data_IF_109581125645
#
_entry.id   IF_109581125645
#
_cell.length_a   1.000
_cell.length_b   1.000
_cell.length_c   1.000
_cell.angle_alpha   90.00
_cell.angle_beta   90.00
_cell.angle_gamma   90.00
#
_symmetry.space_group_name_H-M   'P 1'
#
loop_
_entity.id
_entity.type
_entity.pdbx_description
1 polymer ?
#
# COMPACT_ATOMS: atom_id res chain seq x y z
N UNK A 1 -7.02 -8.28 55.73
CA UNK A 1 -6.15 -8.33 55.17
C UNK A 1 -6.50 -8.97 53.73
N UNK A 2 -6.65 -7.75 52.60
CA UNK A 2 -6.45 -8.31 51.14
C UNK A 2 -5.23 -8.27 50.52
N UNK A 3 -5.03 -9.27 50.38
CA UNK A 3 -3.47 -9.27 49.34
C UNK A 3 -3.52 -8.82 47.98
N UNK A 4 -2.97 -7.68 47.73
CA UNK A 4 -3.27 -7.51 46.31
C UNK A 4 -2.59 -9.00 45.48
N UNK A 5 -3.72 -9.48 44.63
CA UNK A 5 -2.72 -10.66 43.38
C UNK A 5 -2.07 -9.72 42.47
N UNK A 6 -1.32 -10.68 42.43
CA UNK A 6 0.24 -9.96 41.57
C UNK A 6 -0.47 -9.94 39.79
N UNK A 7 -0.13 -8.45 39.44
CA UNK A 7 -0.63 -8.37 37.98
C UNK A 7 0.25 -9.22 37.11
N UNK A 8 -0.71 -9.69 36.32
CA UNK A 8 0.06 -10.84 35.56
C UNK A 8 0.81 -10.40 34.46
N UNK A 9 1.92 -11.34 34.30
CA UNK A 9 2.85 -10.65 33.77
C UNK A 9 2.71 -10.60 32.23
N UNK A 10 2.15 -10.80 31.48
CA UNK A 10 1.48 -10.37 29.90
C UNK A 10 0.29 -9.37 30.06
N UNK A 11 -0.24 -8.82 31.12
CA UNK A 11 -0.55 -7.81 31.14
C UNK A 11 0.18 -6.43 31.05
N UNK A 12 1.28 -6.67 31.95
CA UNK A 12 2.94 -5.60 31.82
C UNK A 12 3.49 -5.73 30.08
N UNK A 13 3.18 -6.91 29.60
CA UNK A 13 3.78 -6.48 28.56
C UNK A 13 2.83 -6.11 27.15
N UNK A 14 1.46 -6.12 27.35
CA UNK A 14 0.68 -5.80 26.53
C UNK A 14 0.75 -4.01 26.73
N UNK A 15 0.60 -3.31 27.85
CA UNK A 15 0.80 -2.37 28.32
C UNK A 15 2.23 -1.44 27.53
N UNK A 16 2.92 -2.13 27.85
CA UNK A 16 4.91 -1.66 26.78
C UNK A 16 4.55 -1.29 25.70
N UNK A 17 4.18 -2.97 25.08
CA UNK A 17 4.05 -2.92 23.60
C UNK A 17 3.13 -1.84 22.85
N UNK A 18 1.97 -1.55 23.53
CA UNK A 18 1.49 -0.37 23.35
C UNK A 18 2.06 1.41 23.70
N UNK A 19 3.03 1.29 24.78
CA UNK A 19 3.54 2.26 24.84
C UNK A 19 4.50 2.69 23.79
N UNK A 20 5.65 1.97 23.39
CA UNK A 20 6.55 1.92 22.60
C UNK A 20 5.78 2.05 21.10
N UNK A 21 4.72 1.60 20.72
CA UNK A 21 4.06 1.87 20.05
C UNK A 21 3.52 3.19 19.66
N UNK A 22 3.23 3.67 20.65
CA UNK A 22 2.48 4.98 20.77
C UNK A 22 3.61 6.33 20.40
N UNK A 23 4.69 5.76 21.31
CA UNK A 23 5.77 6.36 20.92
C UNK A 23 6.63 6.22 20.21
N UNK A 24 6.74 5.12 18.84
CA UNK A 24 7.00 5.37 17.93
C UNK A 24 6.35 6.23 16.95
N UNK A 25 5.02 6.50 17.14
CA UNK A 25 4.59 6.86 16.34
C UNK A 25 4.49 8.68 16.69
N UNK A 26 4.54 9.07 17.31
CA UNK A 26 4.95 10.46 17.95
C UNK A 26 5.80 10.61 17.14
N UNK A 27 7.52 9.76 17.60
CA UNK A 27 8.51 10.53 16.69
C UNK A 27 8.14 10.73 15.53
N UNK A 28 7.82 9.34 14.78
CA UNK A 28 7.87 9.59 13.09
C UNK A 28 7.25 10.93 12.62
N UNK A 29 5.50 10.95 13.31
CA UNK A 29 4.77 12.83 13.26
C UNK A 29 5.85 13.38 13.34
N UNK A 30 6.52 13.49 14.29
CA UNK A 30 7.31 14.38 14.93
C UNK A 30 8.51 14.70 13.71
N UNK A 31 8.90 13.98 13.38
CA UNK A 31 9.74 14.05 12.15
C UNK A 31 9.28 14.08 10.85
N UNK A 32 8.62 13.68 10.40
CA UNK A 32 7.48 13.72 8.69
C UNK A 32 7.73 15.18 9.11
N UNK A 33 6.58 15.66 10.27
CA UNK A 33 6.53 17.18 10.28
C UNK A 33 7.77 18.01 9.78
N UNK A 34 8.58 18.07 10.63
CA UNK A 34 10.19 18.70 10.54
C UNK A 34 10.80 18.59 9.38
N UNK A 35 10.36 17.25 8.39
CA UNK A 35 11.16 17.09 7.20
C UNK A 35 10.43 18.05 6.60
N UNK A 36 8.97 17.88 6.42
CA UNK A 36 8.08 18.87 5.83
C UNK A 36 8.72 20.07 5.23
N UNK A 37 8.76 20.52 6.31
CA UNK A 37 9.19 22.32 6.08
C UNK A 37 10.27 22.49 5.46
N UNK A 38 11.31 22.23 5.45
CA UNK A 38 13.16 22.23 4.73
C UNK A 38 12.12 22.03 3.24
N UNK A 39 11.56 20.80 3.24
CA UNK A 39 11.50 20.55 2.05
C UNK A 39 10.44 21.88 1.06
N UNK A 40 9.14 21.98 1.85
CA UNK A 40 9.07 23.04 1.47
C UNK A 40 10.02 24.17 0.81
N UNK A 41 10.21 24.96 1.61
CA UNK A 41 11.43 25.81 1.27
C UNK A 41 12.20 25.60 0.30
N UNK A 42 12.77 24.25 0.26
CA UNK A 42 13.29 23.72 -1.21
C UNK A 42 12.83 23.98 -2.44
N UNK A 43 11.78 23.63 -2.60
CA UNK A 43 10.48 23.35 -3.26
C UNK A 43 10.18 24.93 -4.23
N UNK A 44 10.35 25.31 -3.14
CA UNK A 44 9.38 26.81 -3.20
C UNK A 44 10.47 27.61 -3.89
N UNK A 45 12.00 27.69 -3.87
CA UNK A 45 13.29 28.06 -4.47
C UNK A 45 13.34 27.44 -5.67
N UNK A 46 12.81 26.63 -5.44
CA UNK A 46 13.20 25.86 -7.40
C UNK A 46 12.03 26.19 -7.97
N UNK A 47 11.20 26.16 -7.52
CA UNK A 47 9.58 26.80 -8.60
C UNK A 47 10.28 28.11 -8.68
N UNK A 48 10.88 28.86 -8.00
CA UNK A 48 10.95 30.31 -8.50
C UNK A 48 12.63 30.10 -9.29
N UNK A 49 13.27 29.52 -9.15
CA UNK A 49 14.63 29.39 -9.95
C UNK A 49 14.02 28.80 -11.60
N UNK A 50 13.04 27.54 -11.48
CA UNK A 50 12.41 27.67 -12.90
C UNK A 50 11.99 28.46 -13.35
N UNK A 51 10.94 29.22 -12.90
CA UNK A 51 9.90 30.19 -13.46
C UNK A 51 10.50 31.38 -13.90
N UNK A 52 11.98 32.14 -13.26
CA UNK A 52 12.39 33.40 -13.11
C UNK A 52 13.60 33.66 -13.90
N UNK A 53 14.22 32.40 -13.50
CA UNK A 53 15.73 32.11 -14.17
C UNK A 53 16.09 30.69 -14.97
N UNK A 54 15.08 30.05 -15.66
CA UNK A 54 15.50 29.03 -16.56
C UNK A 54 15.97 29.59 -17.65
N UNK A 55 15.60 30.58 -18.45
CA UNK A 55 15.88 31.25 -19.76
C UNK A 55 17.51 31.72 -19.31
N UNK A 56 17.72 31.78 -17.75
CA UNK A 56 19.63 32.18 -17.85
C UNK A 56 20.47 31.19 -17.28
N UNK A 57 19.94 29.46 -17.84
CA UNK A 57 20.74 28.70 -17.57
C UNK A 57 20.99 28.36 -18.47
N UNK A 58 22.29 27.03 -18.67
CA UNK A 58 22.67 26.92 -20.19
C UNK A 58 21.29 25.23 -19.68
N UNK A 59 21.51 24.32 -20.53
CA UNK A 59 21.37 23.10 -20.47
C UNK A 59 21.29 21.88 -19.25
N UNK A 60 22.92 22.52 -19.30
CA UNK A 60 23.31 21.60 -18.25
C UNK A 60 22.23 21.89 -16.46
N UNK A 61 22.73 23.61 -16.60
CA UNK A 61 22.19 23.88 -14.94
C UNK A 61 20.04 23.66 -15.32
N UNK A 62 19.40 23.54 -16.43
CA UNK A 62 18.28 23.20 -16.11
C UNK A 62 18.35 21.85 -16.61
N UNK A 63 19.17 20.76 -16.56
CA UNK A 63 19.45 19.50 -16.44
C UNK A 63 19.10 19.34 -14.94
N UNK A 64 19.80 20.20 -14.16
CA UNK A 64 20.49 19.77 -12.72
C UNK A 64 19.34 20.49 -11.76
N UNK A 65 18.49 21.48 -12.50
CA UNK A 65 16.92 21.82 -11.39
C UNK A 65 16.02 20.55 -11.47
N UNK A 66 16.01 19.99 -13.33
CA UNK A 66 14.56 19.05 -13.16
C UNK A 66 15.17 17.47 -12.67
N UNK A 67 16.01 17.51 -12.02
CA UNK A 67 17.00 16.38 -11.05
C UNK A 67 16.73 16.63 -9.51
N UNK A 68 17.05 18.07 -9.40
CA UNK A 68 16.56 18.09 -8.08
C UNK A 68 15.18 18.24 -7.55
N UNK A 69 14.41 18.63 -8.37
CA UNK A 69 12.94 18.92 -8.71
C UNK A 69 12.33 17.38 -7.80
N UNK A 70 13.37 16.69 -9.06
CA UNK A 70 13.13 15.01 -8.85
C UNK A 70 13.34 14.36 -7.72
N UNK A 71 13.79 15.01 -7.19
CA UNK A 71 14.77 14.62 -5.69
C UNK A 71 13.79 14.66 -4.42
N UNK A 72 13.42 15.68 -4.80
CA UNK A 72 12.82 16.64 -3.77
C UNK A 72 11.17 15.78 -4.04
N UNK A 73 10.58 15.98 -4.80
CA UNK A 73 9.13 15.21 -5.31
C UNK A 73 8.98 13.91 -4.81
N UNK A 74 10.27 13.11 -5.11
CA UNK A 74 10.34 11.78 -4.35
C UNK A 74 10.56 11.43 -3.16
N UNK A 75 11.26 12.67 -2.36
CA UNK A 75 11.07 12.61 -0.82
C UNK A 75 9.77 13.56 0.11
N UNK A 76 9.18 14.33 -0.72
CA UNK A 76 7.89 14.64 -0.71
C UNK A 76 7.02 13.21 -0.20
N UNK A 77 7.40 12.38 -1.43
CA UNK A 77 6.26 10.79 -1.19
C UNK A 77 6.82 10.03 -0.41
N UNK A 78 8.10 9.91 0.01
CA UNK A 78 8.48 8.78 1.20
C UNK A 78 8.35 9.73 2.36
N UNK A 79 8.11 10.81 2.89
CA UNK A 79 7.61 11.28 4.23
C UNK A 79 6.06 11.33 4.32
N UNK A 80 5.34 11.81 3.10
CA UNK A 80 4.09 11.47 3.23
C UNK A 80 3.31 10.18 3.21
N UNK A 81 4.21 8.65 2.92
CA UNK A 81 3.90 7.37 2.38
C UNK A 81 4.25 6.68 4.14
N UNK A 82 5.38 7.58 4.63
CA UNK A 82 5.88 6.99 5.91
C UNK A 82 4.95 7.61 6.99
N UNK A 83 3.91 8.78 6.91
CA UNK A 83 3.08 9.40 7.99
C UNK A 83 1.90 8.87 7.96
N UNK A 84 1.49 8.28 6.25
CA UNK A 84 0.21 7.56 6.49
C UNK A 84 0.48 6.04 6.96
N UNK A 85 1.53 5.51 6.57
CA UNK A 85 1.47 4.10 7.71
C UNK A 85 1.63 4.37 8.75
N UNK A 86 2.42 5.19 9.35
CA UNK A 86 2.18 5.31 10.82
C UNK A 86 0.91 5.74 11.19
N UNK A 87 0.03 6.25 10.82
CA UNK A 87 -1.44 6.61 11.15
C UNK A 87 -1.95 5.12 11.20
N UNK A 88 -1.86 4.38 9.98
CA UNK A 88 -2.69 3.44 9.35
C UNK A 88 -2.27 2.48 10.68
N UNK A 89 -1.34 1.97 11.00
CA UNK A 89 -0.70 0.83 11.98
C UNK A 89 -1.18 1.17 13.23
N UNK A 90 -0.86 2.41 13.56
CA UNK A 90 -1.62 2.18 14.67
C UNK A 90 -3.22 2.56 15.35
N UNK A 91 -3.78 2.94 14.50
CA UNK A 91 -5.40 2.97 14.80
C UNK A 91 -5.84 1.83 15.17
N UNK A 92 -6.47 1.80 16.13
CA UNK A 92 -7.56 0.41 16.20
C UNK A 92 -8.23 0.28 14.84
N UNK A 93 -8.89 -1.07 14.70
CA UNK A 93 -9.67 -1.24 14.04
C UNK A 93 -11.56 -0.66 13.82
N UNK A 94 -11.24 0.14 13.26
CA UNK A 94 -12.99 0.52 13.13
C UNK A 94 -13.83 -0.81 12.12
N UNK A 95 -14.23 -2.21 12.99
CA UNK A 95 -14.32 -3.01 12.05
C UNK A 95 -16.01 -3.01 11.81
N UNK A 96 -16.57 -2.94 10.51
CA UNK A 96 -18.08 -2.70 10.01
C UNK A 96 -18.55 -3.72 8.81
N UNK A 97 -19.91 -4.14 8.23
CA UNK A 97 -20.00 -4.64 7.20
C UNK A 97 -19.76 -3.36 6.04
N UNK A 98 -19.03 -4.59 5.17
CA UNK A 98 -18.91 -2.97 4.30
C UNK A 98 -18.59 -4.08 3.11
N UNK A 99 -19.54 -3.90 1.77
CA UNK A 99 -19.77 -4.68 0.60
C UNK A 99 -18.27 -4.50 -0.06
N UNK A 100 -17.69 -5.45 -0.08
CA UNK A 100 -16.08 -5.31 -0.80
C UNK A 100 -16.05 -5.09 -2.28
N UNK A 101 -16.96 -5.25 -2.85
CA UNK A 101 -17.08 -4.65 -4.13
C UNK A 101 -16.79 -2.95 -3.91
N UNK A 102 -17.63 -2.13 -3.20
CA UNK A 102 -17.27 -0.86 -3.51
C UNK A 102 -15.59 -0.24 -2.63
N UNK A 103 -14.94 -0.78 -2.17
CA UNK A 103 -13.89 -0.90 -1.52
C UNK A 103 -12.70 -1.43 -3.39
N UNK A 104 -13.11 -2.51 -4.13
CA UNK A 104 -12.53 -2.16 -5.11
C UNK A 104 -12.33 -1.49 -6.12
N UNK A 105 -13.88 -0.96 -6.19
CA UNK A 105 -14.16 0.33 -6.97
C UNK A 105 -13.56 1.53 -6.69
N UNK A 106 -13.67 1.77 -5.71
CA UNK A 106 -12.94 2.90 -5.41
C UNK A 106 -11.27 3.08 -4.93
N UNK A 107 -10.97 1.66 -5.07
CA UNK A 107 -9.51 1.48 -5.22
C UNK A 107 -9.13 1.42 -6.88
N UNK A 108 -9.86 1.24 -7.69
CA UNK A 108 -9.68 1.37 -9.48
C UNK A 108 -10.17 2.47 -9.62
N UNK A 109 -11.08 3.51 -9.13
CA UNK A 109 -11.21 5.11 -9.81
C UNK A 109 -9.82 5.76 -9.11
N UNK A 110 -9.15 5.42 -7.40
CA UNK A 110 -7.91 6.05 -7.73
C UNK A 110 -6.99 5.81 -8.81
N UNK A 111 -7.21 4.78 -9.53
CA UNK A 111 -5.83 4.46 -10.36
C UNK A 111 -6.51 4.66 -11.95
N UNK A 112 -7.81 5.18 -12.27
CA UNK A 112 -8.47 5.45 -13.51
C UNK A 112 -7.63 5.57 -14.47
N UNK A 113 -6.86 6.63 -14.56
CA UNK A 113 -5.78 7.64 -15.34
C UNK A 113 -4.60 6.16 -15.50
N UNK A 114 -4.29 6.03 -14.90
CA UNK A 114 -2.91 4.63 -15.08
C UNK A 114 -3.44 3.17 -15.93
N UNK A 115 -5.03 3.19 -15.37
CA UNK A 115 -6.09 2.07 -16.31
C UNK A 115 -6.14 2.67 -18.03
N UNK A 116 -6.49 3.28 -17.95
CA UNK A 116 -6.69 3.79 -19.06
C UNK A 116 -5.33 4.78 -19.87
N UNK A 117 -4.42 4.91 -19.83
CA UNK A 117 -3.21 5.42 -20.27
C UNK A 117 -2.67 4.05 -20.55
N UNK A 118 -3.05 3.03 -19.72
CA UNK A 118 -1.85 1.66 -20.10
C UNK A 118 -2.68 1.01 -20.85
N UNK A 119 -4.31 1.23 -21.44
CA UNK A 119 -4.90 0.35 -22.51
C UNK A 119 -5.28 -1.60 -21.23
N UNK A 120 -4.89 -1.16 -19.63
CA UNK A 120 -5.45 -2.49 -18.88
C UNK A 120 -6.84 -2.64 -19.09
N UNK A 121 -6.90 -3.65 -19.04
CA UNK A 121 -7.88 -4.36 -19.08
C UNK A 121 -8.71 -5.27 -17.50
N UNK A 122 -9.45 -4.52 -16.76
CA UNK A 122 -9.56 -4.62 -15.65
C UNK A 122 -10.88 -5.66 -15.59
N UNK A 123 -10.98 -6.90 -14.52
CA UNK A 123 -12.01 -7.56 -14.70
C UNK A 123 -12.70 -7.61 -13.09
N UNK A 124 -13.80 -7.49 -12.57
CA UNK A 124 -14.10 -7.69 -11.43
C UNK A 124 -15.38 -8.62 -11.46
N UNK A 125 -15.51 -9.72 -10.49
CA UNK A 125 -16.89 -10.10 -10.72
C UNK A 125 -18.24 -9.61 -10.28
N UNK A 126 -19.36 -9.45 -10.60
CA UNK A 126 -20.83 -9.10 -10.07
C UNK A 126 -20.83 -8.76 -8.62
N UNK A 127 -20.43 -10.21 -7.74
CA UNK A 127 -20.79 -10.45 -6.73
C UNK A 127 -19.76 -10.93 -5.75
N UNK A 128 -19.39 -9.70 -5.31
CA UNK A 128 -17.79 -9.66 -4.49
C UNK A 128 -19.00 -9.43 -2.74
N UNK A 129 -18.39 -10.11 -1.93
CA UNK A 129 -18.91 -10.61 -0.91
C UNK A 129 -18.99 -9.09 0.30
N UNK A 130 -19.75 -9.37 0.93
CA UNK A 130 -19.71 -8.27 2.50
C UNK A 130 -18.51 -8.57 3.45
N UNK A 131 -17.98 -8.14 3.70
CA UNK A 131 -16.93 -8.45 4.96
C UNK A 131 -17.01 -7.39 5.78
N UNK A 132 -16.43 -7.94 7.28
CA UNK A 132 -16.56 -7.22 8.63
C UNK A 132 -15.19 -6.46 8.23
N UNK A 133 -14.59 -5.34 8.02
CA UNK A 133 -13.49 -4.60 8.19
C UNK A 133 -13.26 -3.59 8.45
N UNK A 134 -12.21 -2.84 8.70
CA UNK A 134 -11.81 -0.84 8.60
C UNK A 134 -11.23 -1.05 7.06
N UNK A 135 -12.32 -0.30 6.93
CA UNK A 135 -12.75 0.37 5.29
C UNK A 135 -11.71 0.87 4.73
N UNK A 136 -11.07 1.87 5.45
CA UNK A 136 -9.85 2.74 5.24
C UNK A 136 -8.46 1.93 5.05
N UNK A 137 -8.19 0.98 6.18
CA UNK A 137 -7.41 -0.68 5.94
C UNK A 137 -7.52 -1.26 4.53
N UNK A 138 -8.71 -1.86 4.46
CA UNK A 138 -8.78 -2.87 3.48
C UNK A 138 -8.54 -2.06 1.98
N UNK A 139 -9.42 -0.54 2.17
CA UNK A 139 -8.92 0.08 1.20
C UNK A 139 -7.68 0.58 0.66
N UNK A 140 -6.78 0.81 1.27
CA UNK A 140 -5.27 0.84 1.57
C UNK A 140 -4.72 -0.32 1.10
N UNK A 141 -5.24 -2.05 1.44
CA UNK A 141 -4.14 -3.00 0.99
C UNK A 141 -4.87 -3.00 -0.05
N UNK A 142 -5.78 -2.95 -0.55
CA UNK A 142 -6.35 -3.25 -2.21
C UNK A 142 -5.52 -2.15 -3.10
N UNK A 143 -5.91 -1.04 -2.22
CA UNK A 143 -5.05 -0.15 -3.98
C UNK A 143 -3.54 -0.49 -3.71
N UNK A 144 -2.63 -1.26 -2.46
CA UNK A 144 -1.40 -1.76 -2.73
C UNK A 144 -1.20 -3.01 -3.76
N UNK A 145 -2.40 -3.43 -3.98
CA UNK A 145 -2.17 -4.57 -4.69
C UNK A 145 -2.60 -4.06 -5.70
N UNK A 146 -3.09 -3.49 -6.58
CA UNK A 146 -4.15 -2.67 -7.90
C UNK A 146 -2.81 -2.31 -8.23
N UNK A 147 -2.18 -1.10 -7.35
CA UNK A 147 -1.05 -0.50 -7.58
C UNK A 147 0.19 -1.11 -7.93
N UNK A 148 0.14 -2.59 -7.81
CA UNK A 148 1.66 -3.42 -7.70
C UNK A 148 1.37 -3.98 -9.49
N UNK A 149 -0.10 -4.10 -9.26
CA UNK A 149 -0.37 -4.87 -10.56
C UNK A 149 -0.27 -4.43 -11.86
N UNK A 150 -0.37 -2.56 -11.94
CA UNK A 150 -0.49 -1.73 -12.80
C UNK A 150 1.26 -1.75 -12.92
N UNK A 151 1.85 -1.57 -11.99
CA UNK A 151 3.45 -1.04 -12.09
C UNK A 151 3.78 -2.40 -12.61
N UNK A 152 3.41 -3.64 -12.52
CA UNK A 152 4.89 -4.35 -12.85
C UNK A 152 3.92 -5.56 -14.16
N UNK A 153 2.55 -4.86 -14.62
CA UNK A 153 2.19 -5.36 -16.00
C UNK A 153 2.78 -4.81 -17.05
N UNK A 154 4.12 -5.07 -17.06
CA UNK A 154 4.60 -4.86 -18.30
C UNK A 154 5.00 -5.68 -19.45
N UNK A 155 4.16 -5.96 -20.22
CA UNK A 155 4.09 -7.19 -21.55
C UNK A 155 4.37 -6.67 -22.69
N UNK A 156 5.52 -6.54 -23.46
CA UNK A 156 6.09 -6.40 -24.94
C UNK A 156 5.27 -6.65 -25.81
N UNK A 157 4.06 -7.30 -25.92
CA UNK A 157 3.59 -8.24 -26.67
C UNK A 157 2.01 -8.32 -25.69
N UNK A 158 1.46 -8.10 -26.25
CA UNK A 158 -0.30 -8.70 -25.65
C UNK A 158 -1.21 -7.94 -24.88
N UNK A 159 -2.29 -8.31 -24.61
CA UNK A 159 -3.13 -7.35 -23.93
C UNK A 159 -2.86 -7.69 -22.34
N UNK A 160 -3.22 -6.64 -21.58
CA UNK A 160 -2.38 -6.13 -20.45
C UNK A 160 -4.38 -6.40 -19.42
N UNK A 161 -3.97 -7.38 -18.50
CA UNK A 161 -5.14 -7.50 -18.11
C UNK A 161 -4.52 -8.07 -16.37
N UNK A 162 -5.66 -7.14 -15.71
CA UNK A 162 -5.77 -7.65 -14.24
C UNK A 162 -7.46 -7.64 -13.79
N UNK A 163 -7.17 -9.60 -13.19
CA UNK A 163 -8.86 -9.83 -12.92
C UNK A 163 -8.61 -9.95 -11.07
N UNK A 164 -9.59 -9.60 -10.67
CA UNK A 164 -9.77 -9.41 -9.00
C UNK A 164 -10.84 -10.56 -8.97
N UNK A 165 -10.44 -11.18 -8.06
CA UNK A 165 -11.79 -12.54 -7.69
C UNK A 165 -12.10 -12.94 -6.17
N UNK A 166 -12.73 -13.15 -5.97
CA UNK A 166 -12.88 -13.22 -4.53
C UNK A 166 -13.70 -15.19 -4.01
N UNK A 167 -13.15 -15.64 -3.78
CA UNK A 167 -13.79 -17.08 -3.17
C UNK A 167 -13.99 -16.76 -1.29
N UNK A 168 -14.89 -17.22 -1.46
CA UNK A 168 -15.38 -17.22 0.16
C UNK A 168 -16.32 -18.35 0.75
N UNK A 169 -15.81 -19.00 1.69
CA UNK A 169 -16.95 -19.98 2.40
C UNK A 169 -16.87 -19.85 3.64
N UNK A 170 -17.76 -20.53 4.61
CA UNK A 170 -17.02 -20.62 6.20
C UNK A 170 -16.70 -20.42 6.77
N UNK A 171 -15.18 -20.59 6.48
CA UNK A 171 -13.75 -19.94 6.79
C UNK A 171 -13.28 -18.90 6.38
N UNK A 172 -14.06 -18.02 5.34
CA UNK A 172 -13.39 -16.83 5.02
C UNK A 172 -13.95 -16.48 4.15
N UNK A 173 -12.98 -14.96 3.25
CA UNK A 173 -12.81 -14.69 2.12
C UNK A 173 -11.48 -14.53 1.67
N UNK A 174 -11.23 -14.87 0.44
CA UNK A 174 -10.14 -14.82 -0.40
C UNK A 174 -9.86 -13.78 -1.34
N UNK A 175 -9.65 -13.03 -1.41
CA UNK A 175 -9.72 -11.80 -2.44
C UNK A 175 -8.13 -11.81 -3.21
N UNK A 176 -8.56 -12.24 -4.19
CA UNK A 176 -7.04 -12.70 -5.49
C UNK A 176 -6.99 -11.63 -6.62
N UNK A 177 -5.88 -10.76 -6.39
CA UNK A 177 -5.41 -9.47 -7.47
C UNK A 177 -4.90 -10.30 -8.61
N UNK A 178 -5.25 -10.84 -9.59
CA UNK A 178 -3.87 -11.35 -10.72
C UNK A 178 -3.85 -10.44 -11.20
N UNK A 179 -2.04 -9.93 -12.03
CA UNK A 179 -1.48 -9.53 -12.73
C UNK A 179 -1.05 -10.09 -14.43
N UNK A 180 -1.28 -10.33 -15.13
CA UNK A 180 -0.44 -11.27 -16.42
C UNK A 180 1.16 -10.45 -16.73
N UNK A 181 1.55 -9.84 -15.47
CA UNK A 181 2.92 -9.13 -15.96
C UNK A 181 4.49 -10.31 -15.91
N UNK A 182 5.63 -9.22 -15.48
CA UNK A 182 6.71 -9.98 -15.62
C UNK A 182 6.99 -10.95 -14.29
N UNK A 183 5.85 -11.36 -13.59
CA UNK A 183 5.98 -11.98 -12.69
C UNK A 183 7.17 -11.53 -11.46
N UNK A 184 7.20 -12.90 -10.92
CA UNK A 184 8.56 -12.63 -9.80
C UNK A 184 9.21 -13.54 -9.32
N UNK A 185 10.45 -13.67 -9.13
CA UNK A 185 11.33 -14.89 -9.00
C UNK A 185 11.12 -15.56 -7.64
N UNK A 186 10.78 -16.70 -7.80
CA UNK A 186 10.13 -17.36 -6.51
C UNK A 186 11.28 -17.14 -5.19
N UNK A 187 12.61 -16.85 -5.55
CA UNK A 187 13.31 -16.38 -4.16
C UNK A 187 13.16 -15.53 -3.66
N UNK A 188 12.31 -14.38 -4.30
CA UNK A 188 11.96 -13.20 -3.76
C UNK A 188 10.27 -12.96 -3.43
N UNK A 189 9.69 -13.86 -3.24
CA UNK A 189 8.25 -14.48 -2.96
C UNK A 189 8.07 -14.00 -1.30
N UNK A 190 9.09 -14.64 -0.48
CA UNK A 190 9.19 -14.32 0.95
C UNK A 190 10.12 -12.99 1.41
N UNK A 191 10.51 -12.26 0.28
CA UNK A 191 11.26 -10.72 0.74
C UNK A 191 9.86 -9.82 0.20
N UNK A 192 9.27 -9.71 -0.59
CA UNK A 192 8.45 -8.27 -1.00
C UNK A 192 7.49 -8.19 -0.31
N UNK A 193 7.05 -8.24 1.08
CA UNK A 193 6.50 -7.69 1.69
C UNK A 193 7.49 -7.41 2.90
N UNK A 194 8.86 -7.11 2.81
CA UNK A 194 9.83 -6.58 3.78
C UNK A 194 9.71 -5.08 3.59
N UNK A 195 9.69 -4.02 4.49
CA UNK A 195 9.46 -2.71 4.60
C UNK A 195 10.42 -2.11 3.26
N UNK A 196 10.42 -1.17 2.49
CA UNK A 196 11.35 -0.74 1.53
C UNK A 196 11.65 -2.06 0.44
N UNK A 197 11.46 -3.11 0.23
CA UNK A 197 12.47 -3.87 -0.57
C UNK A 197 11.28 -3.51 -1.74
N UNK A 198 12.13 -3.49 -2.93
CA UNK A 198 12.25 -3.34 -4.39
C UNK A 198 13.27 -3.90 -5.31
N UNK A 199 12.34 -5.07 -6.22
CA UNK A 199 13.13 -5.84 -6.80
C UNK A 199 13.77 -5.16 -8.30
N UNK A 200 12.82 -3.94 -8.61
CA UNK A 200 13.07 -2.97 -9.90
C UNK A 200 13.12 -1.72 -9.31
N UNK A 201 14.41 -1.00 -9.20
CA UNK A 201 14.37 0.33 -8.74
C UNK A 201 14.12 1.39 -9.38
N UNK A 202 13.83 1.30 -11.10
CA UNK A 202 13.55 1.81 -12.22
C UNK A 202 11.75 1.86 -12.24
N UNK A 203 11.34 0.59 -11.44
CA UNK A 203 9.42 0.53 -11.72
C UNK A 203 9.05 0.64 -10.36
N UNK A 204 7.77 1.62 -10.59
CA UNK A 204 7.20 1.46 -9.31
C UNK A 204 7.72 3.23 -8.52
N UNK A 205 6.72 3.94 -8.74
CA UNK A 205 7.35 5.30 -8.42
C UNK A 205 7.40 5.80 -6.62
N UNK A 206 7.17 4.50 -5.96
CA UNK A 206 6.53 4.42 -4.26
C UNK A 206 8.16 3.90 -3.98
N UNK A 207 7.96 4.28 -2.36
CA UNK A 207 9.46 3.75 -1.44
C UNK A 207 9.32 2.16 -1.28
N UNK A 208 8.36 1.35 -1.99
CA UNK A 208 8.18 0.12 -1.54
C UNK A 208 7.67 -0.03 -0.59
N UNK A 209 6.84 0.58 -0.02
CA UNK A 209 5.83 0.26 1.50
C UNK A 209 4.68 -0.38 0.76
N UNK A 210 3.67 -0.17 -0.37
CA UNK A 210 3.05 -1.15 -0.36
C UNK A 210 2.37 -2.25 -0.07
N UNK A 211 3.40 -3.20 -0.18
CA UNK A 211 2.80 -4.74 0.16
C UNK A 211 3.75 -5.38 1.34
N UNK A 212 4.26 -4.61 2.20
CA UNK A 212 4.47 -4.50 3.60
C UNK A 212 2.91 -3.69 4.06
N UNK A 213 2.41 -2.43 3.63
CA UNK A 213 1.48 -2.32 4.21
C UNK A 213 0.10 -2.98 3.89
N UNK A 214 0.19 -3.59 2.72
CA UNK A 214 -0.89 -4.65 2.53
C UNK A 214 -1.26 -5.55 3.52
N UNK A 215 0.15 -6.18 3.50
CA UNK A 215 0.68 -7.42 4.65
C UNK A 215 -0.23 -6.85 6.57
N UNK A 216 0.50 -5.57 6.56
CA UNK A 216 0.09 -5.32 7.91
C UNK A 216 -1.34 -5.05 8.06
N UNK A 217 -1.87 -4.64 7.05
CA UNK A 217 -3.73 -4.22 6.97
C UNK A 217 -4.53 -5.88 6.82
N UNK A 218 -4.03 -6.72 6.17
CA UNK A 218 -4.37 -8.30 6.24
C UNK A 218 -4.33 -8.97 7.78
N UNK A 219 -3.32 -8.89 8.54
CA UNK A 219 -2.84 -8.88 10.05
C UNK A 219 -3.73 -8.30 10.90
N UNK A 220 -4.30 -6.81 10.74
CA UNK A 220 -4.63 -6.31 11.24
C UNK A 220 -6.22 -6.75 11.53
N UNK A 221 -6.93 -7.40 10.68
CA UNK A 221 -7.50 -7.86 9.99
C UNK A 221 -7.73 -9.69 10.71
N UNK A 222 -7.01 -10.03 11.39
CA UNK A 222 -6.76 -11.22 11.58
C UNK A 222 -6.18 -12.39 10.26
N UNK A 223 -6.32 -11.54 9.53
CA UNK A 223 -5.78 -12.60 7.62
C UNK A 223 -4.33 -12.52 7.68
N UNK A 224 -3.88 -12.97 6.64
CA UNK A 224 -2.60 -12.46 5.45
C UNK A 224 -2.83 -12.59 4.16
N UNK A 225 -1.31 -12.52 3.66
CA UNK A 225 -1.20 -12.06 2.10
C UNK A 225 -0.48 -13.27 1.90
N UNK A 226 -0.90 -13.81 0.57
CA UNK A 226 0.29 -14.45 -0.08
C UNK A 226 0.49 -14.29 -1.52
N UNK A 227 1.58 -14.71 -2.24
CA UNK A 227 1.54 -14.18 -3.75
C UNK A 227 1.93 -15.91 -4.45
N UNK A 228 1.36 -15.95 -5.54
CA UNK A 228 1.74 -17.48 -6.47
C UNK A 228 2.38 -16.40 -7.78
N UNK A 229 3.31 -16.84 -8.11
CA UNK A 229 4.07 -15.51 -9.02
C UNK A 229 5.03 -17.09 -9.80
N UNK A 230 5.53 -16.48 -11.40
CA UNK A 230 6.24 -17.30 -11.78
C UNK A 230 7.05 -16.12 -12.58
N UNK A 231 8.40 -15.98 -12.96
CA UNK A 231 8.72 -14.90 -14.29
C UNK A 231 7.99 -14.89 -15.30
N UNK A 232 7.76 -13.98 -15.95
CA UNK A 232 7.25 -13.82 -17.61
C UNK A 232 5.53 -14.76 -17.01
N UNK A 233 4.79 -14.87 -16.05
CA UNK A 233 3.59 -15.58 -16.23
C UNK A 233 2.23 -14.49 -15.37
N UNK A 234 3.41 -13.77 -14.73
CA UNK A 234 2.49 -12.44 -14.23
C UNK A 234 2.26 -13.12 -12.40
N UNK A 235 1.75 -12.64 -11.76
CA UNK A 235 1.89 -12.45 -9.96
C UNK A 235 0.31 -12.87 -10.04
N UNK A 236 -0.54 -13.35 -8.90
CA UNK A 236 -1.54 -13.67 -8.01
C UNK A 236 -1.47 -12.80 -6.98
N UNK A 237 -1.86 -12.07 -6.32
CA UNK A 237 -1.51 -11.91 -4.67
C UNK A 237 -3.01 -12.20 -4.11
N UNK A 238 -3.12 -12.82 -3.19
CA UNK A 238 -4.00 -13.50 -2.31
C UNK A 238 -4.25 -12.88 -0.77
N UNK A 239 -5.35 -12.13 -0.30
CA UNK A 239 -5.45 -11.49 0.84
C UNK A 239 -6.69 -12.62 1.23
N UNK A 240 -6.68 -12.81 2.50
CA UNK A 240 -7.24 -13.77 3.29
C UNK A 240 -7.83 -12.93 4.23
N UNK A 241 -9.45 -13.10 4.08
CA UNK A 241 -9.88 -12.54 5.22
C UNK A 241 -10.46 -13.26 5.95
N UNK A 242 -10.49 -13.64 7.65
CA UNK A 242 -11.14 -15.01 8.41
C UNK A 242 -12.35 -14.54 8.27
N UNK A 243 -13.11 -16.09 8.67
CA UNK A 243 -14.59 -16.25 8.77
C UNK A 243 -14.71 -15.37 10.17
N UNK A 244 -16.47 -14.84 10.19
CA UNK A 244 -16.70 -14.28 11.27
C UNK A 244 -16.51 -12.44 10.73
N UNK A 245 -15.51 -12.71 9.44
CA UNK A 245 -15.61 -10.99 9.19
C UNK A 245 -16.35 -10.92 7.34
N UNK A 246 -17.21 -12.49 7.46
CA UNK A 246 -17.75 -12.22 6.25
C UNK A 246 -19.32 -12.72 6.06
N UNK A 247 -19.64 -12.14 5.26
CA UNK A 247 -21.60 -12.40 4.34
C UNK A 247 -21.35 -12.42 3.12
N UNK A 248 -21.82 -13.98 3.30
CA UNK A 248 -21.98 -14.62 1.95
C UNK A 248 -22.53 -13.77 0.75
N UNK A 249 -22.58 -13.28 -0.56
CA UNK A 249 -23.32 -12.70 -1.58
C UNK A 249 -24.92 -13.36 -1.62
N UNK A 250 -25.99 -12.92 -1.69
CA UNK A 250 -27.48 -12.90 -1.39
C UNK A 250 -27.00 -14.07 -3.14
N UNK A 251 -27.53 -15.31 -3.00
CA UNK A 251 -27.79 -16.15 -4.08
C UNK A 251 -28.33 -15.49 -5.43
#
# INVERSE_FOLDING_TARGET
>A
MLGSLPVLPWKNAAKNERRTRKELMRLIRVQSHDLKSPLFVIQGFMELLMSDYADKLDEEGQDFLRRIRGSADQMKKVIEETSRLAKLLVRPNALRPKPLREIVEEALLKYNYLIEEGGVKVDVPPNLPTVNVDEEKMREAVCALISNALSFNDRPKGERTITIDCDGDESGCRLAVRDNGIGIDPRYAGQIFDLGMKLDKSRGGGPGYGLFLAQRMAEAHGGSISVESAPQQGSTFCLTIPAGTFTAPPR
#
